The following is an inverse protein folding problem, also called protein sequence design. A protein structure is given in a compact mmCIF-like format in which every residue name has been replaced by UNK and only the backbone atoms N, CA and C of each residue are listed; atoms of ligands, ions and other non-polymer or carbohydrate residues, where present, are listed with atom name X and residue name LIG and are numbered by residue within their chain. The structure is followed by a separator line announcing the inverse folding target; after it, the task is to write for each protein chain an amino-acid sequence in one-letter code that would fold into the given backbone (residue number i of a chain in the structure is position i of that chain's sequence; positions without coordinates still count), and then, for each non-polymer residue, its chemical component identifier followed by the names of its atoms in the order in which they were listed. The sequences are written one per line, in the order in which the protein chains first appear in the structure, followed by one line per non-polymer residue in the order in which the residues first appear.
data_IF_890160572560
#
_entry.id   IF_890160572560
#
_cell.length_a   1.000
_cell.length_b   1.000
_cell.length_c   1.000
_cell.angle_alpha   90.00
_cell.angle_beta   90.00
_cell.angle_gamma   90.00
#
_symmetry.space_group_name_H-M   'P 1'
#
loop_
_entity.id
_entity.type
_entity.pdbx_description
1 polymer ?
#
# COMPACT_ATOMS: atom_id res chain seq x y z
N UNK A 1 5.56 9.61 22.11
CA UNK A 1 4.30 9.58 21.64
C UNK A 1 3.49 8.66 21.89
N UNK A 2 1.89 8.89 22.21
CA UNK A 2 1.17 7.96 22.27
C UNK A 2 1.00 6.73 21.37
N UNK A 3 1.32 5.34 20.86
CA UNK A 3 0.97 5.07 19.61
C UNK A 3 -0.83 5.00 19.65
N UNK A 4 -1.48 4.11 20.64
CA UNK A 4 -2.84 3.91 20.50
C UNK A 4 -3.17 4.97 20.06
N UNK A 5 -3.64 6.86 20.82
CA UNK A 5 -3.85 7.59 20.35
C UNK A 5 -3.67 7.91 19.01
N UNK A 6 -2.23 8.11 18.39
CA UNK A 6 -2.38 8.07 17.36
C UNK A 6 -2.73 7.60 16.32
N UNK A 7 -2.84 6.01 16.49
CA UNK A 7 -3.41 5.41 15.64
C UNK A 7 -4.86 5.50 15.65
N UNK A 8 -5.64 5.67 16.32
CA UNK A 8 -6.94 6.19 16.73
C UNK A 8 -7.04 7.70 15.85
N UNK A 9 -6.20 8.09 15.57
CA UNK A 9 -6.36 9.64 15.07
C UNK A 9 -6.23 9.07 13.46
N UNK A 10 -5.10 8.98 13.40
CA UNK A 10 -4.82 8.89 11.80
C UNK A 10 -5.60 7.44 11.27
N UNK A 11 -6.37 6.45 11.57
CA UNK A 11 -7.32 5.50 11.34
C UNK A 11 -6.82 4.42 10.57
N UNK A 12 -5.38 4.10 11.10
CA UNK A 12 -4.51 3.06 9.90
C UNK A 12 -3.20 3.00 10.26
N UNK A 13 -2.46 2.10 10.48
CA UNK A 13 -1.53 1.78 10.54
C UNK A 13 -0.56 1.69 9.66
N UNK A 14 -0.62 1.84 8.15
CA UNK A 14 0.20 2.44 7.12
C UNK A 14 0.37 3.89 7.10
N UNK A 15 -0.81 4.41 7.75
CA UNK A 15 -0.72 6.16 7.62
C UNK A 15 0.04 6.60 9.08
N UNK A 16 0.06 6.02 10.30
CA UNK A 16 1.00 5.63 11.55
C UNK A 16 2.49 5.74 11.21
N UNK A 17 3.02 4.53 9.85
CA UNK A 17 4.09 4.35 9.56
C UNK A 17 4.15 5.88 8.81
N UNK A 18 3.92 6.08 7.57
CA UNK A 18 4.22 7.04 7.24
C UNK A 18 4.51 8.51 7.85
N UNK A 19 3.75 8.59 8.62
CA UNK A 19 3.77 9.74 10.32
C UNK A 19 5.69 9.32 10.81
N UNK A 20 6.02 8.14 11.02
CA UNK A 20 7.11 8.09 12.11
C UNK A 20 7.87 7.99 11.68
N UNK A 21 7.89 7.61 9.89
CA UNK A 21 8.94 7.90 9.25
C UNK A 21 9.37 9.03 8.72
N UNK A 22 8.63 10.21 8.75
CA UNK A 22 9.03 11.62 8.71
C UNK A 22 9.80 12.04 9.86
N UNK A 23 9.04 11.90 11.01
CA UNK A 23 9.51 12.08 12.51
C UNK A 23 11.19 11.34 12.32
N UNK A 24 11.55 10.01 11.59
CA UNK A 24 12.53 9.98 12.04
C UNK A 24 13.37 10.56 10.82
N UNK A 25 13.18 11.03 9.97
CA UNK A 25 13.78 12.09 8.92
C UNK A 25 14.02 10.67 7.58
N UNK A 26 13.60 9.27 7.83
CA UNK A 26 13.54 8.66 6.35
C UNK A 26 13.15 8.72 5.51
N UNK A 27 11.56 9.34 5.46
CA UNK A 27 10.98 10.16 4.40
C UNK A 27 11.41 11.39 4.22
N UNK A 28 11.24 12.76 2.98
CA UNK A 28 11.65 13.94 2.95
C UNK A 28 10.31 14.49 3.08
N UNK A 29 9.27 13.92 3.04
CA UNK A 29 7.47 14.23 2.52
C UNK A 29 6.46 13.08 2.71
N UNK A 30 6.14 13.42 3.03
CA UNK A 30 4.01 12.25 2.85
C UNK A 30 3.49 12.74 2.99
N UNK A 31 2.43 12.03 1.77
CA UNK A 31 0.65 12.49 1.65
C UNK A 31 0.13 11.40 2.42
N UNK A 32 -0.60 12.27 3.58
CA UNK A 32 -2.09 11.95 4.94
C UNK A 32 -3.33 12.29 4.24
N UNK A 33 -4.01 11.06 3.67
CA UNK A 33 -4.93 11.22 3.69
C UNK A 33 -6.27 11.44 5.09
N UNK A 34 -6.42 12.95 5.43
CA UNK A 34 -7.27 13.13 6.68
C UNK A 34 -8.72 13.15 6.45
N UNK A 35 -9.45 12.18 6.77
CA UNK A 35 -11.04 12.98 7.35
C UNK A 35 -11.20 13.92 7.56
N UNK A 36 -12.62 15.08 7.33
CA UNK A 36 -12.92 16.43 7.95
C UNK A 36 -13.43 16.72 9.15
N UNK A 37 -13.28 15.18 9.53
CA UNK A 37 -14.08 15.17 10.90
C UNK A 37 -12.68 15.21 11.97
N UNK A 38 -11.91 14.55 11.36
CA UNK A 38 -10.50 14.79 12.14
C UNK A 38 -9.41 15.77 11.94
N UNK A 39 -9.66 16.92 10.82
CA UNK A 39 -8.74 17.54 10.26
C UNK A 39 -7.95 18.29 11.60
N UNK A 40 -8.42 19.02 12.51
CA UNK A 40 -7.84 19.43 13.75
C UNK A 40 -7.39 19.22 14.23
N UNK A 41 -7.45 18.17 15.01
CA UNK A 41 -6.83 17.40 15.70
C UNK A 41 -5.74 16.62 15.02
N UNK A 42 -4.81 16.30 13.91
CA UNK A 42 -4.54 15.95 12.82
C UNK A 42 -3.95 17.08 13.00
N UNK A 43 -3.99 17.73 12.12
CA UNK A 43 -3.04 19.59 12.28
C UNK A 43 -2.36 19.82 13.61
N UNK A 44 -3.20 19.81 14.71
CA UNK A 44 -2.59 20.16 15.89
C UNK A 44 -1.36 19.18 16.53
N UNK A 45 -1.86 17.53 16.23
CA UNK A 45 -0.78 16.70 16.80
C UNK A 45 0.66 16.79 16.05
N UNK A 46 0.55 16.91 14.20
CA UNK A 46 1.54 17.62 13.90
C UNK A 46 2.42 18.48 13.53
N UNK A 47 1.58 19.36 14.15
CA UNK A 47 2.30 20.85 14.28
C UNK A 47 3.35 20.62 15.90
N UNK A 48 2.40 19.96 16.99
CA UNK A 48 2.75 19.41 18.48
C UNK A 48 4.26 18.40 18.03
N UNK A 49 4.43 17.45 16.46
CA UNK A 49 5.56 17.10 16.63
C UNK A 49 6.56 18.13 15.41
N UNK A 50 6.18 19.22 15.62
CA UNK A 50 7.31 19.86 14.79
C UNK A 50 7.32 19.84 12.93
N UNK A 51 6.36 19.32 12.56
CA UNK A 51 6.21 19.05 11.44
C UNK A 51 5.21 20.07 10.74
N UNK A 52 6.30 20.54 9.46
CA UNK A 52 5.22 21.61 8.90
C UNK A 52 4.24 20.90 7.82
N UNK A 53 2.75 21.10 7.73
CA UNK A 53 1.87 20.99 6.98
C UNK A 53 1.15 21.74 5.84
N UNK A 54 0.98 21.51 4.28
CA UNK A 54 -0.11 22.37 3.41
C UNK A 54 -1.13 21.10 3.33
N UNK A 55 -2.34 21.83 3.07
CA UNK A 55 -3.57 21.37 2.88
C UNK A 55 -3.78 21.52 0.90
N UNK A 56 -4.49 20.02 0.70
CA UNK A 56 -4.70 20.43 -0.57
C UNK A 56 -6.52 21.14 -0.78
N UNK A 57 -5.60 22.23 -1.73
CA UNK A 57 -7.48 22.97 -2.01
C UNK A 57 -8.39 22.63 -2.47
N UNK A 58 -8.35 20.93 -2.47
CA UNK A 58 -9.45 20.06 -2.76
C UNK A 58 -10.01 19.42 -1.55
N UNK A 59 -10.79 18.18 -1.71
CA UNK A 59 -10.43 17.25 -1.07
C UNK A 59 -11.47 15.91 -1.66
N UNK A 60 -11.16 14.91 -1.15
CA UNK A 60 -10.70 13.55 -2.26
C UNK A 60 -12.17 13.15 -1.70
N UNK A 61 -12.94 12.27 -2.40
CA UNK A 61 -14.26 11.26 -1.71
C UNK A 61 -13.89 10.07 -2.26
N UNK A 62 -13.72 9.30 -1.29
CA UNK A 62 -13.40 7.90 -1.59
C UNK A 62 -14.74 7.11 -2.24
N UNK A 63 -14.58 5.74 -3.48
CA UNK A 63 -15.45 5.04 -3.77
C UNK A 63 -15.36 3.97 -3.14
N UNK A 64 -16.68 3.89 -2.19
CA UNK A 64 -16.74 2.60 -1.70
C UNK A 64 -17.67 1.81 -2.15
N UNK A 65 -17.71 1.48 -3.45
CA UNK A 65 -18.46 0.26 -4.22
C UNK A 65 -17.59 -0.75 -4.48
N UNK A 66 -16.15 -0.42 -3.63
CA UNK A 66 -14.81 -1.47 -3.98
C UNK A 66 -14.82 -2.13 -2.30
N UNK A 67 -15.82 -1.57 -1.30
CA UNK A 67 -15.36 -2.22 -0.24
C UNK A 67 -14.92 -1.48 0.91
N UNK A 68 -14.06 -2.01 1.84
CA UNK A 68 -13.63 -1.17 2.82
C UNK A 68 -12.07 -0.09 2.24
N UNK A 69 -11.24 -0.82 1.21
CA UNK A 69 -10.63 -0.24 0.90
C UNK A 69 -11.10 0.51 -0.56
N UNK A 70 -10.25 1.67 -0.91
CA UNK A 70 -10.86 1.94 -1.88
C UNK A 70 -9.72 2.48 -3.09
N UNK A 71 -9.43 1.73 -3.91
CA UNK A 71 -7.87 2.26 -4.95
C UNK A 71 -8.67 3.35 -5.95
N UNK A 72 -9.62 3.77 -6.03
CA UNK A 72 -10.83 4.62 -6.80
C UNK A 72 -11.24 5.93 -5.87
N UNK A 73 -10.39 7.02 -6.16
CA UNK A 73 -11.14 8.20 -5.44
C UNK A 73 -11.45 9.53 -6.43
N UNK A 74 -12.29 10.36 -6.11
CA UNK A 74 -12.59 11.58 -6.96
C UNK A 74 -12.18 12.78 -6.48
N UNK A 75 -11.70 13.83 -7.18
CA UNK A 75 -11.39 15.01 -6.37
C UNK A 75 -12.67 15.99 -6.88
N UNK A 76 -12.96 16.38 -5.46
CA UNK A 76 -13.99 17.37 -5.09
C UNK A 76 -13.79 18.67 -4.51
N UNK A 77 -14.21 19.70 -4.87
CA UNK A 77 -14.40 21.20 -4.40
C UNK A 77 -14.40 21.11 -2.95
N UNK A 78 -13.50 22.13 -2.11
CA UNK A 78 -12.79 21.89 -1.01
C UNK A 78 -14.19 22.25 -0.11
N UNK A 79 -15.26 22.42 -0.37
CA UNK A 79 -16.45 22.98 0.24
C UNK A 79 -17.34 22.10 -0.04
N UNK A 80 -17.04 21.03 -1.42
CA UNK A 80 -18.41 20.45 -1.20
C UNK A 80 -19.39 19.86 -0.24
N UNK A 81 -20.31 19.38 0.15
CA UNK A 81 -21.27 19.48 0.65
C UNK A 81 -20.93 17.73 1.21
N UNK A 82 -20.65 17.17 0.77
CA UNK A 82 -20.09 15.54 0.91
C UNK A 82 -18.92 15.29 1.84
N UNK A 83 -19.35 14.74 2.92
CA UNK A 83 -17.78 14.19 3.53
C UNK A 83 -16.96 13.64 2.94
N UNK A 84 -15.82 14.09 2.75
CA UNK A 84 -14.32 13.65 2.19
C UNK A 84 -13.11 13.78 3.25
N UNK A 85 -12.02 13.47 2.48
CA UNK A 85 -10.78 13.91 3.03
C UNK A 85 -9.67 14.86 2.51
N UNK A 86 -9.55 15.36 3.07
CA UNK A 86 -8.39 16.34 2.96
C UNK A 86 -6.84 15.79 2.75
N UNK A 87 -6.21 16.14 1.53
CA UNK A 87 -4.78 15.76 1.71
C UNK A 87 -4.09 16.15 2.54
N UNK A 88 -3.03 15.97 3.31
CA UNK A 88 -1.89 16.92 4.39
C UNK A 88 -0.56 16.22 3.44
N UNK A 89 0.17 17.58 3.17
CA UNK A 89 1.31 16.83 2.62
C UNK A 89 2.44 17.54 4.04
N UNK A 90 3.07 16.44 4.20
CA UNK A 90 4.03 16.88 5.58
C UNK A 90 5.30 16.44 5.42
N UNK A 91 6.00 17.13 6.07
CA UNK A 91 7.47 17.38 6.16
C UNK A 91 8.05 18.07 7.39
N UNK A 92 9.47 18.11 7.96
CA UNK A 92 9.79 18.74 8.27
C UNK A 92 10.50 20.18 8.28
N UNK A 93 10.66 20.19 6.76
CA UNK A 93 11.28 21.09 5.52
C UNK A 93 9.54 21.61 4.48
N UNK A 94 9.35 22.85 5.80
CA UNK A 94 8.24 23.48 4.88
C UNK A 94 7.99 23.52 3.44
N UNK A 95 9.21 23.99 2.84
CA UNK A 95 9.61 24.14 1.10
C UNK A 95 9.31 22.58 0.26
N UNK A 96 9.46 21.44 1.43
CA UNK A 96 9.45 20.06 0.52
C UNK A 96 8.03 19.77 0.84
N UNK A 97 6.75 20.28 1.69
CA UNK A 97 5.36 20.55 1.79
C UNK A 97 4.79 21.17 0.71
N UNK A 98 5.26 22.29 0.54
CA UNK A 98 4.67 22.80 -0.45
C UNK A 98 5.31 22.65 -1.49
N UNK A 99 6.61 21.61 -1.98
CA UNK A 99 6.42 21.03 -3.66
C UNK A 99 5.69 19.59 -3.51
N UNK A 100 6.00 18.73 -2.80
CA UNK A 100 4.72 18.18 -2.47
C UNK A 100 3.54 18.26 -3.14
N UNK A 101 2.68 19.46 -2.68
CA UNK A 101 1.65 19.90 -2.54
C UNK A 101 1.20 20.09 -4.02
N UNK A 102 2.34 20.98 -4.77
CA UNK A 102 2.32 22.09 -5.68
C UNK A 102 2.97 20.66 -7.02
N UNK A 103 3.61 19.64 -7.06
CA UNK A 103 3.53 18.67 -7.77
C UNK A 103 2.51 17.83 -8.06
N UNK A 104 1.36 17.11 -6.85
CA UNK A 104 0.10 16.75 -7.22
C UNK A 104 -0.55 18.01 -7.69
N UNK A 105 -0.67 18.40 -7.37
CA UNK A 105 -1.83 19.79 -7.98
C UNK A 105 -1.47 19.91 -9.95
N UNK A 106 -0.09 20.27 -10.01
CA UNK A 106 0.88 20.41 -11.37
C UNK A 106 0.42 18.95 -11.92
N UNK A 107 -0.14 18.16 -11.39
CA UNK A 107 -0.21 16.16 -12.01
C UNK A 107 0.91 16.17 -12.30
N UNK A 108 2.29 16.42 -11.93
CA UNK A 108 3.60 16.03 -11.84
C UNK A 108 3.77 14.41 -11.18
N UNK A 109 3.27 13.64 -11.91
CA UNK A 109 3.36 12.28 -11.07
C UNK A 109 5.06 11.57 -10.60
N UNK A 110 5.57 11.88 -11.57
CA UNK A 110 6.92 11.60 -11.24
C UNK A 110 7.98 12.67 -10.00
N UNK A 111 7.83 14.33 -10.25
CA UNK A 111 8.47 15.18 -9.57
C UNK A 111 7.93 15.34 -7.61
N UNK A 112 6.34 14.49 -7.86
CA UNK A 112 5.57 13.89 -7.00
C UNK A 112 6.19 13.18 -6.51
N UNK A 113 6.15 12.18 -6.97
CA UNK A 113 6.95 10.39 -6.52
C UNK A 113 8.57 11.02 -5.90
N UNK A 114 9.16 11.98 -6.26
CA UNK A 114 10.70 12.40 -5.98
C UNK A 114 10.98 12.84 -5.10
N UNK A 115 9.61 13.87 -4.67
CA UNK A 115 9.74 14.80 -3.60
C UNK A 115 8.94 13.57 -2.57
N UNK A 116 8.62 12.50 -2.07
CA UNK A 116 7.96 11.98 -1.08
C UNK A 116 9.49 10.77 -0.96
N UNK A 117 10.10 10.43 -1.77
CA UNK A 117 11.46 10.01 -1.31
C UNK A 117 10.56 8.63 -1.87
N UNK A 118 10.74 8.55 -3.07
CA UNK A 118 9.84 7.43 -3.57
C UNK A 118 11.48 7.39 -4.77
N UNK A 119 11.72 5.27 -5.20
CA UNK A 119 13.10 5.47 -6.02
C UNK A 119 12.81 6.38 -7.53
N UNK A 120 13.55 6.96 -7.86
CA UNK A 120 13.55 7.44 -9.20
C UNK A 120 13.09 6.07 -10.12
N UNK A 121 13.63 4.97 -10.10
CA UNK A 121 12.93 3.48 -11.36
C UNK A 121 11.42 3.28 -11.28
N UNK A 122 11.00 3.11 -9.67
CA UNK A 122 9.53 3.41 -8.90
C UNK A 122 8.36 4.61 -9.73
N UNK A 123 9.22 5.58 -9.62
CA UNK A 123 8.52 6.97 -10.08
C UNK A 123 8.26 6.90 -11.85
N UNK A 124 8.97 6.70 -11.97
CA UNK A 124 9.39 5.81 -14.08
C UNK A 124 7.80 5.15 -14.63
N UNK A 125 8.25 3.93 -13.32
CA UNK A 125 7.46 3.14 -13.57
C UNK A 125 5.60 3.36 -13.63
N UNK A 126 5.66 4.22 -12.21
CA UNK A 126 4.56 4.93 -12.18
C UNK A 126 4.13 5.39 -13.41
N UNK A 127 4.56 6.73 -13.66
CA UNK A 127 4.00 6.89 -14.79
C UNK A 127 4.17 6.60 -16.02
N UNK A 128 4.73 5.44 -16.52
CA UNK A 128 4.46 4.78 -17.86
C UNK A 128 2.74 3.90 -17.37
N UNK A 129 2.78 3.23 -16.24
CA UNK A 129 2.14 2.66 -15.83
C UNK A 129 0.79 2.59 -15.64
N UNK A 130 0.87 3.55 -14.60
CA UNK A 130 -0.49 4.58 -14.29
C UNK A 130 -1.61 4.87 -15.22
N UNK A 131 -3.22 4.40 -14.70
CA UNK A 131 -4.43 5.30 -15.42
C UNK A 131 -5.65 5.24 -14.37
N UNK A 132 -6.48 6.44 -14.61
CA UNK A 132 -7.86 6.54 -14.51
C UNK A 132 -8.19 4.73 -14.71
N UNK A 133 -7.96 3.78 -15.37
CA UNK A 133 -8.45 2.91 -15.56
C UNK A 133 -7.69 1.24 -15.00
N UNK A 134 -6.14 2.10 -14.39
CA UNK A 134 -5.47 0.83 -13.96
C UNK A 134 -4.79 2.05 -12.43
N UNK A 135 -5.16 1.99 -11.67
CA UNK A 135 -4.57 2.26 -10.33
C UNK A 135 -4.26 1.46 -9.19
N UNK A 136 -4.25 0.28 -10.03
CA UNK A 136 -3.34 -0.75 -8.85
C UNK A 136 -2.53 -1.10 -9.98
N UNK A 137 -0.86 -1.13 -9.27
CA UNK A 137 0.04 -1.66 -9.98
C UNK A 137 0.57 -3.30 -9.77
N UNK A 138 0.09 -3.97 -9.06
CA UNK A 138 0.18 -5.01 -8.65
C UNK A 138 0.77 -5.99 -9.31
N UNK A 139 -0.40 -5.92 -10.30
CA UNK A 139 0.17 -6.88 -11.84
C UNK A 139 0.55 -6.39 -12.41
N UNK A 140 1.04 -5.24 -12.79
CA UNK A 140 2.41 -4.74 -13.68
C UNK A 140 3.47 -5.04 -13.03
N UNK A 141 3.85 -4.43 -11.79
CA UNK A 141 4.85 -4.63 -10.92
C UNK A 141 5.34 -6.53 -10.97
N UNK A 142 4.25 -7.42 -10.89
CA UNK A 142 4.44 -8.82 -11.26
C UNK A 142 5.04 -9.16 -12.34
N UNK A 143 4.28 -7.99 -13.44
CA UNK A 143 4.89 -8.53 -15.12
C UNK A 143 6.14 -7.97 -15.32
N UNK A 144 6.80 -7.28 -14.15
CA UNK A 144 8.02 -6.92 -14.61
C UNK A 144 8.94 -7.68 -13.49
N UNK A 145 8.43 -8.11 -12.77
CA UNK A 145 9.74 -8.96 -11.51
C UNK A 145 9.71 -10.60 -12.34
N UNK A 146 11.00 -11.10 -12.26
CA UNK A 146 11.23 -12.32 -12.83
C UNK A 146 10.27 -13.16 -11.29
N UNK A 147 10.03 -15.10 -11.90
CA UNK A 147 9.23 -15.81 -11.20
C UNK A 147 7.93 -15.17 -10.15
N UNK A 148 7.89 -16.00 -8.92
CA UNK A 148 6.62 -15.27 -8.38
C UNK A 148 7.24 -15.44 -6.92
N UNK A 149 8.56 -16.07 -6.87
CA UNK A 149 8.95 -15.39 -5.00
C UNK A 149 10.10 -14.19 -5.20
N UNK A 150 9.53 -13.10 -4.08
CA UNK A 150 9.82 -12.18 -3.84
C UNK A 150 10.23 -11.87 -1.85
N UNK A 151 10.88 -10.46 -1.60
CA UNK A 151 11.38 -10.43 -0.53
C UNK A 151 10.09 -9.81 0.01
N UNK A 152 10.25 -10.05 1.13
CA UNK A 152 7.88 -9.79 1.99
C UNK A 152 8.67 -7.98 2.26
N UNK A 153 9.57 -7.55 2.44
CA UNK A 153 10.09 -5.95 2.17
C UNK A 153 9.24 -5.54 0.95
N UNK A 154 9.22 -6.21 0.10
CA UNK A 154 8.37 -5.46 -1.17
C UNK A 154 6.61 -5.70 -0.97
N UNK A 155 5.98 -6.63 -0.50
CA UNK A 155 4.83 -6.66 -0.10
C UNK A 155 3.66 -5.91 -0.40
N UNK A 156 3.54 -5.01 -1.13
CA UNK A 156 2.26 -4.09 -1.51
C UNK A 156 0.82 -4.40 -1.55
N UNK A 157 0.65 -5.58 -1.80
CA UNK A 157 -0.79 -6.38 -1.96
C UNK A 157 -1.55 -5.91 -0.30
N UNK A 158 -1.12 -6.39 0.61
CA UNK A 158 -1.12 -6.35 2.33
C UNK A 158 -1.27 -5.30 2.88
N UNK A 159 -1.86 -4.33 1.65
CA UNK A 159 -1.93 -2.73 2.20
C UNK A 159 -3.21 -2.69 2.30
N UNK A 160 -4.46 -3.45 1.36
CA UNK A 160 -5.88 -3.74 1.40
C UNK A 160 -5.96 -4.27 3.36
N UNK A 161 -5.11 -4.73 4.00
CA UNK A 161 -5.13 -5.09 5.06
C UNK A 161 -4.71 -4.38 6.25
N UNK A 162 -4.58 -3.01 5.72
CA UNK A 162 -3.63 -2.01 6.37
C UNK A 162 -2.09 -2.27 7.04
N UNK A 163 -1.45 -3.04 5.83
CA UNK A 163 -0.24 -3.62 6.35
C UNK A 163 1.11 -3.82 5.16
N UNK A 164 1.97 -2.44 4.72
CA UNK A 164 2.73 -2.33 4.29
C UNK A 164 3.79 -1.38 4.77
N UNK A 165 4.75 -1.46 4.13
CA UNK A 165 6.68 -1.35 4.38
C UNK A 165 6.50 0.16 3.15
N UNK A 166 5.68 -0.34 1.99
CA UNK A 166 5.71 0.81 1.30
C UNK A 166 4.67 1.35 0.82
N UNK A 167 4.33 2.98 0.57
CA UNK A 167 3.81 3.97 -0.14
C UNK A 167 3.76 4.16 -1.29
N UNK A 168 4.48 3.58 -2.50
CA UNK A 168 4.52 3.49 -3.86
C UNK A 168 4.44 1.75 -4.24
N UNK A 169 4.01 1.58 -5.56
CA UNK A 169 4.38 0.25 -6.31
C UNK A 169 5.95 0.69 -6.79
N UNK A 170 6.86 -0.70 -6.34
CA UNK A 170 7.87 -0.85 -6.77
C UNK A 170 7.75 -0.91 -8.34
N UNK A 171 8.78 -0.53 -8.68
CA UNK A 171 9.37 -1.35 -10.49
C UNK A 171 9.01 -2.51 -10.46
N UNK A 172 9.43 -3.25 -9.95
CA UNK A 172 9.51 -5.06 -9.64
C UNK A 172 9.69 -5.00 -8.07
N UNK A 173 9.11 -6.36 -7.69
CA UNK A 173 9.22 -7.11 -6.09
C UNK A 173 10.22 -7.30 -5.58
N UNK A 174 11.66 -7.28 -7.01
CA UNK A 174 12.60 -7.36 -6.63
C UNK A 174 13.50 -6.06 -6.60
N UNK A 175 13.13 -4.68 -6.73
CA UNK A 175 13.93 -3.44 -6.80
C UNK A 175 14.55 -3.16 -5.36
N UNK A 176 15.46 -3.29 -5.54
CA UNK A 176 16.85 -2.92 -4.38
C UNK A 176 16.49 -1.71 -3.81
N UNK A 177 16.53 -0.70 -4.37
CA UNK A 177 15.94 0.57 -3.73
C UNK A 177 14.51 0.61 -2.76
N UNK A 178 13.53 -0.26 -3.51
CA UNK A 178 12.73 -0.30 -2.37
C UNK A 178 12.58 -1.33 -1.38
N UNK A 179 13.52 -2.35 -1.34
CA UNK A 179 13.77 -3.25 -0.61
C UNK A 179 14.49 -2.23 0.38
N UNK A 180 15.18 -1.73 -0.14
CA UNK A 180 16.08 -1.09 1.00
C UNK A 180 15.50 0.17 2.11
N UNK A 181 14.44 0.79 1.28
CA UNK A 181 13.30 1.71 1.84
C UNK A 181 12.63 1.37 2.84
N UNK A 182 12.01 -0.31 2.40
CA UNK A 182 10.88 -0.90 3.25
C UNK A 182 11.72 -1.37 4.47
N UNK A 183 13.13 -2.11 4.40
CA UNK A 183 13.49 -2.02 5.26
C UNK A 183 14.15 -1.14 6.78
N UNK A 184 14.17 0.41 6.16
CA UNK A 184 14.23 1.68 6.81
C UNK A 184 12.94 1.55 7.99
N UNK A 185 12.04 1.37 6.94
CA UNK A 185 11.00 1.81 7.52
C UNK A 185 10.26 0.61 8.67
N UNK A 186 10.48 -0.24 8.21
CA UNK A 186 10.49 -1.45 9.30
C UNK A 186 11.48 -1.44 10.65
N UNK A 187 12.62 -1.44 10.61
CA UNK A 187 13.24 -0.20 11.78
C UNK A 187 12.57 0.43 12.42
N UNK A 188 11.99 1.57 11.36
CA UNK A 188 11.45 2.93 12.06
C UNK A 188 9.87 2.36 13.23
N UNK A 189 9.14 1.46 12.62
CA UNK A 189 8.00 0.55 13.19
C UNK A 189 8.65 -0.25 14.93
N UNK A 190 10.02 -0.80 14.22
CA UNK A 190 10.56 -1.79 15.35
C UNK A 190 11.03 -0.80 16.70
N UNK A 191 11.42 0.55 16.23
CA UNK A 191 11.61 1.54 17.01
C UNK A 191 10.79 2.26 18.13
N UNK A 192 9.21 2.41 17.40
CA UNK A 192 8.27 3.31 17.71
C UNK A 192 7.45 2.20 18.48
N UNK A 193 6.74 1.51 17.33
CA UNK A 193 5.35 0.65 17.74
C UNK A 193 5.82 -0.79 17.17
N UNK A 194 6.52 -1.82 18.27
CA UNK A 194 7.40 -3.03 18.21
C UNK A 194 6.28 -3.78 17.94
N UNK A 195 4.89 -3.61 18.53
CA UNK A 195 3.83 -4.41 18.73
C UNK A 195 3.33 -4.46 17.06
N UNK A 196 3.24 -3.48 16.06
CA UNK A 196 2.85 -3.00 15.14
C UNK A 196 3.67 -3.67 14.06
N UNK A 197 5.25 -3.64 14.53
CA UNK A 197 5.57 -4.01 13.39
C UNK A 197 6.25 -5.88 13.51
N UNK A 198 5.49 -6.27 14.56
CA UNK A 198 5.34 -7.65 14.78
C UNK A 198 4.26 -7.96 14.21
N UNK A 199 3.12 -7.58 14.19
CA UNK A 199 1.75 -7.48 13.57
C UNK A 199 1.68 -7.49 11.89
N UNK A 200 2.46 -6.58 11.60
CA UNK A 200 2.58 -6.50 10.12
C UNK A 200 3.54 -8.02 9.09
N UNK A 201 4.38 -8.60 10.22
CA UNK A 201 5.83 -9.40 9.68
C UNK A 201 5.05 -10.80 8.63
N UNK A 202 3.79 -11.60 9.93
CA UNK A 202 2.91 -12.41 9.35
C UNK A 202 1.84 -11.91 7.97
N UNK A 203 1.81 -10.27 7.36
CA UNK A 203 1.03 -10.71 6.70
C UNK A 203 1.62 -9.93 5.24
N UNK A 204 3.42 -9.51 5.33
CA UNK A 204 4.17 -9.25 4.66
C UNK A 204 4.86 -10.64 3.87
N UNK A 205 5.10 -11.40 4.94
CA UNK A 205 5.46 -12.75 4.73
C UNK A 205 4.59 -13.95 4.43
N UNK A 206 3.83 -13.83 3.04
CA UNK A 206 2.65 -14.55 2.62
C UNK A 206 2.31 -14.87 1.29
N UNK A 207 1.93 -15.68 1.03
CA UNK A 207 1.39 -15.89 -0.29
C UNK A 207 0.44 -15.05 -0.83
N UNK A 208 0.12 -14.71 -2.06
CA UNK A 208 -0.89 -13.55 -2.33
C UNK A 208 -1.41 -14.43 -3.32
N UNK A 209 -2.60 -14.74 -4.27
CA UNK A 209 -3.53 -14.55 -4.99
C UNK A 209 -3.68 -13.30 -5.12
N UNK A 210 -3.94 -12.85 -6.47
CA UNK A 210 -4.37 -11.64 -6.82
C UNK A 210 -5.19 -11.47 -7.91
N UNK A 211 -6.22 -11.21 -7.88
CA UNK A 211 -7.09 -11.09 -9.32
C UNK A 211 -7.87 -9.97 -9.52
N UNK A 212 -7.87 -9.12 -10.56
CA UNK A 212 -8.62 -7.70 -11.23
C UNK A 212 -10.04 -8.06 -10.60
N UNK A 213 -10.25 -7.56 -10.00
CA UNK A 213 -12.00 -7.50 -9.68
C UNK A 213 -12.20 -7.98 -8.14
N UNK A 214 -11.26 -9.18 -8.13
CA UNK A 214 -11.10 -9.84 -6.81
C UNK A 214 -10.12 -8.66 -5.79
N UNK A 215 -9.45 -8.12 -5.80
CA UNK A 215 -8.23 -8.13 -4.91
C UNK A 215 -7.17 -8.94 -4.59
N UNK A 216 -6.18 -8.67 -3.71
CA UNK A 216 -5.52 -9.45 -2.93
C UNK A 216 -6.36 -10.50 -2.08
N UNK A 217 -5.91 -11.73 -2.45
CA UNK A 217 -6.12 -13.23 -1.39
C UNK A 217 -4.73 -13.55 -0.58
N UNK A 218 -4.53 -13.05 0.87
CA UNK A 218 -3.66 -13.18 1.33
C UNK A 218 -3.59 -15.70 1.65
N UNK A 219 -3.12 -15.97 1.73
CA UNK A 219 -2.77 -17.09 1.89
C UNK A 219 -2.13 -17.26 2.82
N UNK A 220 -2.47 -17.37 4.07
CA UNK A 220 -1.56 -17.13 5.36
C UNK A 220 -1.16 -18.70 5.61
N UNK A 221 -0.03 -18.74 6.75
CA UNK A 221 0.71 -20.01 7.04
C UNK A 221 1.39 -20.91 6.02
N UNK A 222 1.29 -20.25 4.41
CA UNK A 222 1.96 -20.72 3.41
C UNK A 222 2.70 -21.38 3.28
N UNK A 223 3.20 -22.59 3.00
CA UNK A 223 4.30 -23.60 2.71
C UNK A 223 4.26 -23.74 1.38
N UNK A 224 5.40 -23.95 0.60
CA UNK A 224 5.84 -24.18 -0.65
C UNK A 224 6.59 -25.58 -0.99
N UNK A 225 6.45 -25.98 -1.77
CA UNK A 225 7.15 -27.64 -1.81
C UNK A 225 7.28 -27.81 -3.28
N UNK A 226 8.14 -27.08 -4.50
CA UNK A 226 7.83 -27.13 -5.92
C UNK A 226 6.72 -26.16 -6.05
N UNK A 227 6.30 -26.36 -6.75
CA UNK A 227 5.09 -25.93 -7.12
C UNK A 227 3.89 -25.77 -6.84
N UNK A 228 3.78 -26.60 -5.67
CA UNK A 228 2.88 -26.62 -4.97
C UNK A 228 2.76 -25.54 -3.34
N UNK A 229 1.71 -25.15 -3.26
CA UNK A 229 1.38 -24.27 -2.42
C UNK A 229 0.51 -24.74 -1.42
N UNK A 230 0.75 -24.63 -0.19
CA UNK A 230 -0.11 -24.95 0.98
C UNK A 230 -0.56 -24.05 2.02
N UNK A 231 -1.59 -23.95 2.14
CA UNK A 231 -1.46 -22.64 3.33
C UNK A 231 -2.54 -23.23 4.55
N UNK A 232 -2.94 -22.56 5.61
CA UNK A 232 -3.82 -22.52 6.35
C UNK A 232 -5.27 -21.74 6.60
N UNK A 233 -5.13 -20.51 6.17
CA UNK A 233 -5.88 -19.16 6.36
C UNK A 233 -6.12 -18.66 4.86
N UNK A 234 -6.80 -18.35 3.82
CA UNK A 234 -7.12 -17.61 2.78
C UNK A 234 -7.91 -16.53 3.07
N UNK A 235 -7.26 -15.08 3.32
CA UNK A 235 -7.68 -14.09 3.47
C UNK A 235 -8.23 -12.80 2.97
N UNK A 236 -9.11 -12.38 2.56
CA UNK A 236 -9.76 -11.50 1.43
C UNK A 236 -10.41 -10.42 1.71
N UNK A 237 -10.36 -8.91 1.02
CA UNK A 237 -11.56 -7.94 1.75
C UNK A 237 -12.83 -8.42 0.76
N UNK A 238 -12.66 -9.19 0.29
CA UNK A 238 -14.12 -9.49 -0.48
C UNK A 238 -14.26 -10.99 -1.06
N UNK A 239 -15.49 -11.71 -0.03
CA UNK A 239 -16.04 -12.93 -0.45
C UNK A 239 -15.82 -13.12 -2.02
N UNK A 240 -15.22 -13.54 -2.88
CA UNK A 240 -15.50 -14.01 -4.14
C UNK A 240 -15.64 -15.25 -4.75
N UNK A 241 -15.35 -15.94 -5.61
CA UNK A 241 -15.65 -17.48 -6.15
C UNK A 241 -14.07 -17.90 -6.09
N UNK A 242 -13.37 -17.36 -6.15
CA UNK A 242 -11.56 -17.47 -5.77
C UNK A 242 -11.57 -17.48 -4.52
N UNK A 243 -11.88 -16.64 -3.39
CA UNK A 243 -11.92 -16.70 -2.42
C UNK A 243 -12.48 -18.29 -1.70
N UNK A 244 -13.47 -18.10 -2.37
CA UNK A 244 -13.90 -19.40 -1.27
C UNK A 244 -13.71 -21.10 -2.27
N UNK A 245 -13.25 -20.79 -3.40
CA UNK A 245 -12.10 -22.17 -4.01
C UNK A 245 -11.39 -22.33 -3.11
N UNK A 246 -10.12 -21.15 -2.98
CA UNK A 246 -8.84 -21.56 -2.09
C UNK A 246 -9.27 -21.86 -0.62
N UNK A 247 -9.86 -20.87 0.30
CA UNK A 247 -10.63 -21.50 1.58
C UNK A 247 -11.07 -22.75 1.44
N UNK A 248 -11.99 -23.37 0.39
CA UNK A 248 -12.19 -24.56 0.32
C UNK A 248 -10.71 -25.78 0.41
N UNK A 249 -10.08 -25.28 -0.67
CA UNK A 249 -9.29 -26.39 -1.21
C UNK A 249 -7.24 -26.27 -0.34
N UNK A 250 -6.86 -25.29 0.17
CA UNK A 250 -6.39 -25.16 0.99
C UNK A 250 -5.01 -25.01 0.67
N UNK A 251 -5.19 -25.29 -1.04
CA UNK A 251 -4.20 -25.45 -1.48
C UNK A 251 -4.17 -24.81 -3.37
N UNK A 252 -2.67 -24.79 -3.60
CA UNK A 252 -2.47 -24.24 -4.85
C UNK A 252 -1.20 -24.83 -6.02
N UNK A 253 -1.79 -25.47 -7.28
CA UNK A 253 -0.56 -25.54 -7.99
C UNK A 253 0.44 -24.28 -8.87
N UNK A 254 1.20 -23.65 -8.18
CA UNK A 254 2.13 -22.88 -9.52
C UNK A 254 2.54 -23.48 -10.55
N UNK A 255 1.84 -22.96 -11.75
CA UNK A 255 2.65 -23.46 -13.24
C UNK A 255 2.68 -22.20 -14.13
N UNK A 256 2.78 -21.16 -13.27
CA UNK A 256 3.21 -19.55 -14.00
C UNK A 256 2.93 -18.58 -13.12
N UNK A 257 3.12 -17.27 -13.13
CA UNK A 257 3.21 -16.35 -11.98
C UNK A 257 1.78 -15.85 -12.55
N UNK A 258 1.06 -16.75 -13.51
CA UNK A 258 -0.15 -15.59 -14.12
C UNK A 258 -1.07 -16.91 -14.35
N UNK A 259 -0.83 -17.85 -13.90
CA UNK A 259 -1.29 -19.87 -14.04
C UNK A 259 -1.22 -20.12 -12.79
N UNK A 260 -2.62 -20.53 -12.24
CA UNK A 260 -2.21 -21.66 -11.10
C UNK A 260 -3.54 -22.74 -11.30
N UNK A 261 -3.59 -24.14 -10.52
CA UNK A 261 -4.83 -24.93 -10.32
C UNK A 261 -5.20 -25.05 -9.00
N UNK A 262 -6.40 -25.02 -9.05
CA UNK A 262 -6.92 -25.09 -7.20
C UNK A 262 -8.27 -25.70 -7.37
N UNK A 263 -8.30 -26.98 -6.42
CA UNK A 263 -9.35 -28.20 -6.51
C UNK A 263 -9.56 -28.77 -8.35
N UNK A 264 -8.48 -28.47 -9.09
CA UNK A 264 -8.69 -29.35 -10.77
C UNK A 264 -9.00 -27.78 -11.50
N UNK A 265 -9.64 -26.59 -11.03
CA UNK A 265 -9.95 -25.68 -11.67
C UNK A 265 -8.95 -25.48 -11.89
N UNK A 266 -8.51 -24.35 -13.27
CA UNK A 266 -7.46 -23.57 -13.97
C UNK A 266 -7.97 -22.00 -13.91
N UNK A 267 -6.91 -21.54 -12.79
CA UNK A 267 -7.47 -19.80 -12.60
C UNK A 267 -6.04 -19.33 -13.76
N UNK A 268 -6.24 -18.57 -14.37
CA UNK A 268 -5.08 -18.36 -15.77
C UNK A 268 -5.71 -16.88 -16.11
N UNK A 269 -4.73 -15.70 -16.42
CA UNK A 269 -4.70 -14.79 -17.35
C UNK A 269 -4.28 -14.00 -16.79
N UNK A 270 -3.60 -12.59 -17.87
CA UNK A 270 -3.22 -11.43 -17.40
C UNK A 270 -3.35 -10.67 -16.56
N UNK A 271 -4.99 -10.82 -16.00
CA UNK A 271 -5.51 -10.21 -14.76
C UNK A 271 -5.35 -10.79 -13.58
N UNK A 272 -4.89 -11.86 -13.29
CA UNK A 272 -3.82 -12.63 -12.39
C UNK A 272 -2.86 -12.81 -12.14
N UNK A 273 -2.48 -13.60 -11.07
CA UNK A 273 -1.36 -13.34 -10.48
C UNK A 273 -0.91 -13.99 -9.15
N UNK A 274 0.19 -14.82 -9.26
CA UNK A 274 0.61 -15.58 -7.87
C UNK A 274 2.02 -15.18 -6.98
N UNK A 275 2.06 -14.55 -6.02
CA UNK A 275 3.53 -13.98 -5.45
C UNK A 275 3.87 -14.92 -4.67
N UNK A 276 5.12 -14.88 -3.97
CA UNK A 276 5.11 -15.74 -3.00
C UNK A 276 6.14 -15.31 -1.59
N UNK A 277 5.96 -14.40 -0.89
CA UNK A 277 6.78 -13.52 -0.24
C UNK A 277 7.29 -13.59 1.05
N UNK A 278 8.63 -13.71 1.42
CA UNK A 278 9.35 -14.34 1.75
C UNK A 278 10.67 -13.19 2.79
#
# INVERSE_FOLDING_TARGET
MDIPYTLSLLGSRIKLLEVLALIDGVKPAGRILCPEGKLRDTLAFLDGQGMAVEESPFKVLKDHSQGAYADRSFRAGRYDSRNGHVCLYVSKDSGRATEARDSEDRRDHRGFGLALGYPECCCAFFEEHFSASNTDLTLDTLEHSEGHVFPCYSTVAARHFDASLLSHFPCSFRCAESVALAQKHLNVLEKHAPEIAAAFMPLLRTGVVYARGDGPILLKGHRQEGSLISFDEAVAGRATKLYYLLSREKQLRVEGKNRIVVGGEVIEGKDRGVMVFQ
#
